data_IF_059827568935
#
_entry.id   IF_059827568935
#
_cell.length_a   1.000
_cell.length_b   1.000
_cell.length_c   1.000
_cell.angle_alpha   90.00
_cell.angle_beta   90.00
_cell.angle_gamma   90.00
#
_symmetry.space_group_name_H-M   'P 1'
#
loop_
_entity.id
_entity.type
_entity.pdbx_description
1 polymer ?
#
# COMPACT_ATOMS: atom_id res chain seq x y z
N UNK A 1 -19.34 -4.06 -7.04
CA UNK A 1 -18.47 -3.10 -7.81
C UNK A 1 -18.69 -2.10 -6.94
N UNK A 2 -19.58 -1.48 -5.99
CA UNK A 2 -19.48 -0.64 -5.42
C UNK A 2 -18.73 -1.13 -3.98
N UNK A 3 -19.06 -2.29 -3.74
CA UNK A 3 -18.73 -2.89 -2.15
C UNK A 3 -17.28 -2.94 -2.10
N UNK A 4 -16.57 -3.32 -3.22
CA UNK A 4 -15.16 -2.73 -2.64
C UNK A 4 -14.48 -2.03 -2.42
N UNK A 5 -15.51 -1.02 -3.37
CA UNK A 5 -14.68 0.77 -2.94
C UNK A 5 -14.89 0.96 -1.84
N UNK A 6 -16.02 0.33 -1.12
CA UNK A 6 -16.54 0.53 0.41
C UNK A 6 -15.98 0.34 1.19
N UNK A 7 -15.14 -1.20 0.75
CA UNK A 7 -14.15 -1.76 1.77
C UNK A 7 -13.25 -0.92 2.21
N UNK A 8 -12.94 -0.56 1.07
CA UNK A 8 -11.19 0.58 0.76
C UNK A 8 -11.31 1.40 1.68
N UNK A 9 -12.92 2.29 1.40
CA UNK A 9 -12.80 3.63 2.15
C UNK A 9 -13.47 2.99 3.44
N UNK A 10 -13.71 2.09 4.00
CA UNK A 10 -14.35 2.02 5.48
C UNK A 10 -12.89 1.25 6.27
N UNK A 11 -11.95 0.65 5.30
CA UNK A 11 -10.67 0.45 5.93
C UNK A 11 -9.58 1.86 6.06
N UNK A 12 -10.44 3.09 6.01
CA UNK A 12 -9.17 4.33 5.62
C UNK A 12 -10.04 5.14 6.62
N UNK A 13 -11.64 4.99 6.99
CA UNK A 13 -12.07 5.85 7.54
C UNK A 13 -11.98 6.17 9.00
N UNK A 14 -11.47 6.92 9.98
CA UNK A 14 -11.82 7.07 11.39
C UNK A 14 -13.68 7.41 11.59
N UNK A 15 -14.29 5.93 11.95
CA UNK A 15 -15.61 6.03 12.50
C UNK A 15 -15.00 7.04 14.18
N UNK A 16 -15.70 8.38 14.39
CA UNK A 16 -15.67 8.59 15.89
C UNK A 16 -15.03 9.99 15.99
N UNK A 17 -16.11 11.37 15.40
CA UNK A 17 -16.33 12.72 16.21
C UNK A 17 -17.25 12.67 16.23
N UNK A 18 -18.41 12.61 17.04
CA UNK A 18 -19.45 13.00 17.57
C UNK A 18 -19.99 14.48 18.33
N UNK A 19 -20.19 15.30 17.74
CA UNK A 19 -20.19 16.58 18.31
C UNK A 19 -21.61 17.44 17.87
N UNK A 20 -22.59 16.78 18.84
CA UNK A 20 -23.75 17.98 19.22
C UNK A 20 -24.62 17.36 20.49
N UNK A 21 -24.72 18.53 21.47
CA UNK A 21 -25.24 18.11 23.06
C UNK A 21 -27.09 18.53 22.42
N UNK A 22 -27.95 17.68 23.01
CA UNK A 22 -29.83 18.15 23.71
C UNK A 22 -30.63 17.93 22.68
N UNK A 23 -31.69 17.71 22.70
CA UNK A 23 -32.49 17.06 23.81
C UNK A 23 -33.52 16.07 23.42
N UNK A 24 -34.64 15.41 24.83
CA UNK A 24 -35.00 14.47 24.34
C UNK A 24 -36.74 13.78 24.15
N UNK A 25 -36.55 12.97 23.09
CA UNK A 25 -38.64 12.66 23.19
C UNK A 25 -38.44 11.09 23.48
N UNK A 26 -38.91 10.55 24.87
CA UNK A 26 -38.92 8.88 25.00
C UNK A 26 -39.54 8.37 23.39
N UNK A 27 -39.45 7.27 23.32
CA UNK A 27 -39.85 6.15 22.98
C UNK A 27 -40.03 4.52 23.04
N UNK A 28 -40.20 4.29 24.54
CA UNK A 28 -40.31 2.69 24.61
C UNK A 28 -40.31 1.90 23.10
N UNK A 29 -39.29 0.57 23.62
CA UNK A 29 -39.05 0.01 22.55
C UNK A 29 -38.13 -1.16 23.17
N UNK A 30 -38.40 -2.41 23.79
CA UNK A 30 -38.07 -3.70 23.90
C UNK A 30 -36.58 -3.62 23.98
N UNK A 31 -36.31 -4.48 24.87
CA UNK A 31 -34.63 -5.12 25.00
C UNK A 31 -34.83 -6.17 23.93
N UNK A 32 -34.15 -6.38 23.06
CA UNK A 32 -33.61 -7.46 22.76
C UNK A 32 -31.59 -7.57 22.85
N UNK A 33 -31.43 -8.30 23.64
CA UNK A 33 -29.82 -8.29 24.12
C UNK A 33 -29.22 -8.98 22.96
N UNK A 34 -28.26 -8.24 22.36
CA UNK A 34 -27.23 -8.77 21.68
C UNK A 34 -26.03 -8.73 22.14
N UNK A 35 -25.64 -9.89 22.51
CA UNK A 35 -23.80 -9.80 23.50
C UNK A 35 -23.06 -8.96 22.14
N UNK A 36 -22.99 -7.72 22.69
CA UNK A 36 -22.01 -7.19 21.89
C UNK A 36 -20.84 -7.74 22.37
N UNK A 37 -20.19 -8.70 21.82
CA UNK A 37 -18.97 -9.51 22.26
C UNK A 37 -17.99 -8.56 22.05
N UNK A 38 -17.09 -7.94 23.09
CA UNK A 38 -15.82 -6.87 22.83
C UNK A 38 -14.91 -7.02 21.90
N UNK A 39 -15.03 -6.87 21.08
CA UNK A 39 -14.20 -6.81 20.09
C UNK A 39 -13.03 -6.05 20.16
N UNK A 40 -12.09 -6.56 21.24
CA UNK A 40 -11.12 -6.25 21.15
C UNK A 40 -10.06 -5.52 20.06
N UNK A 41 -9.99 -4.62 19.89
CA UNK A 41 -9.80 -3.62 18.97
C UNK A 41 -8.47 -4.55 18.87
N UNK A 42 -7.25 -5.24 17.71
CA UNK A 42 -6.39 -5.48 17.88
C UNK A 42 -5.57 -4.79 17.90
N UNK A 43 -4.75 -5.19 19.28
CA UNK A 43 -3.56 -4.14 19.71
C UNK A 43 -2.60 -3.91 18.58
N UNK A 44 -2.53 -2.66 18.09
CA UNK A 44 -1.69 -1.98 17.31
C UNK A 44 -1.18 -2.77 16.09
N UNK A 45 -2.19 -2.85 15.18
CA UNK A 45 -2.15 -3.22 13.55
C UNK A 45 -1.38 -2.06 12.97
N UNK A 46 0.05 -1.66 12.63
CA UNK A 46 0.75 -0.46 12.18
C UNK A 46 0.26 -0.34 10.46
N UNK A 47 -0.19 0.64 10.59
CA UNK A 47 -0.54 1.74 9.45
C UNK A 47 0.33 2.16 8.33
N UNK A 48 0.90 1.29 7.84
CA UNK A 48 2.16 2.19 7.06
C UNK A 48 2.12 4.10 6.26
N UNK A 49 0.51 3.85 5.67
CA UNK A 49 0.32 5.05 5.54
C UNK A 49 0.04 6.26 6.33
N UNK A 50 -0.57 6.12 7.73
CA UNK A 50 -0.46 6.85 9.17
C UNK A 50 0.57 7.47 9.51
N UNK A 51 1.38 6.08 9.73
CA UNK A 51 2.60 6.18 10.07
C UNK A 51 3.74 7.07 9.12
N UNK A 52 3.73 6.75 8.05
CA UNK A 52 4.24 7.42 7.00
C UNK A 52 3.55 9.32 7.08
N UNK A 53 3.01 9.53 7.41
CA UNK A 53 2.40 10.87 7.45
C UNK A 53 2.73 11.22 8.06
N UNK A 54 2.72 10.75 9.19
CA UNK A 54 3.15 11.22 10.79
C UNK A 54 4.39 11.50 10.61
N UNK A 55 5.13 10.58 10.50
CA UNK A 55 6.73 11.11 9.74
C UNK A 55 6.67 12.34 9.12
N UNK A 56 6.24 12.43 7.94
CA UNK A 56 6.51 13.52 7.16
C UNK A 56 5.56 14.98 7.79
N UNK A 57 4.82 15.06 8.48
CA UNK A 57 4.26 16.09 9.12
C UNK A 57 5.40 16.67 10.36
N UNK A 58 6.00 15.83 10.60
CA UNK A 58 7.33 16.05 12.09
C UNK A 58 7.91 16.23 11.08
N UNK A 59 8.84 15.82 10.20
CA UNK A 59 10.06 16.41 9.38
C UNK A 59 9.61 17.68 8.73
N UNK A 60 8.64 18.62 8.76
CA UNK A 60 7.65 19.44 8.03
C UNK A 60 6.50 19.87 8.16
N UNK A 61 6.53 20.50 9.70
CA UNK A 61 5.27 20.82 10.36
C UNK A 61 4.58 21.99 9.83
N UNK A 62 5.33 23.02 8.79
CA UNK A 62 4.03 23.87 8.32
C UNK A 62 4.54 23.87 6.74
N UNK A 63 5.24 22.91 5.41
CA UNK A 63 4.75 22.40 4.45
C UNK A 63 3.76 21.58 4.62
N UNK A 64 3.03 21.76 3.10
CA UNK A 64 1.76 20.83 2.62
C UNK A 64 2.86 19.60 2.21
N UNK A 65 1.67 18.71 2.44
CA UNK A 65 1.67 16.84 2.01
C UNK A 65 1.16 16.58 1.33
N UNK A 66 1.84 16.04 0.04
CA UNK A 66 0.68 15.02 -0.45
C UNK A 66 1.71 13.80 -0.97
N UNK A 67 1.23 12.62 -0.92
CA UNK A 67 2.36 11.85 -1.79
C UNK A 67 0.90 10.25 -2.20
N UNK A 68 1.56 9.25 -2.81
CA UNK A 68 0.83 8.35 -2.92
C UNK A 68 0.77 7.15 -2.12
N UNK A 69 0.33 6.71 -1.05
CA UNK A 69 1.00 5.39 -0.11
C UNK A 69 0.87 4.41 -0.88
N UNK A 70 -0.04 4.28 -1.87
CA UNK A 70 0.13 2.86 -2.72
C UNK A 70 1.21 2.76 -3.52
N UNK A 71 1.34 4.00 -4.37
CA UNK A 71 3.00 3.71 -4.97
C UNK A 71 4.39 3.69 -4.46
N UNK A 72 4.17 4.48 -2.58
CA UNK A 72 5.62 3.82 -1.89
C UNK A 72 5.18 2.72 -1.61
N UNK A 73 4.50 2.04 -0.91
CA UNK A 73 4.27 0.53 -0.23
C UNK A 73 4.70 -0.08 -1.55
N UNK A 74 4.26 0.27 -3.01
CA UNK A 74 4.54 -0.91 -3.89
C UNK A 74 5.71 -1.23 -4.63
N UNK A 75 6.47 0.29 -4.43
CA UNK A 75 7.84 0.11 -4.80
C UNK A 75 8.67 -0.47 -3.44
N UNK A 76 8.27 -0.49 -1.97
CA UNK A 76 9.27 -1.22 -1.24
C UNK A 76 8.93 -2.47 -1.06
N UNK A 77 7.47 -3.20 -1.76
CA UNK A 77 7.23 -4.57 -1.91
C UNK A 77 7.78 -4.69 -2.86
N UNK A 78 8.05 -4.37 -3.81
CA UNK A 78 9.00 -4.70 -5.15
C UNK A 78 10.46 -4.97 -4.55
N UNK A 79 10.97 -3.87 -3.47
CA UNK A 79 12.30 -4.21 -3.07
C UNK A 79 12.50 -5.31 -2.37
N UNK A 80 11.24 -5.71 -1.71
CA UNK A 80 11.46 -6.85 -0.78
C UNK A 80 11.18 -7.82 -1.67
N UNK A 81 11.51 -7.92 -3.06
CA UNK A 81 11.70 -9.56 -3.61
C UNK A 81 13.01 -9.77 -3.75
N UNK A 82 13.55 -8.89 -3.70
CA UNK A 82 15.58 -8.40 -4.23
C UNK A 82 15.94 -8.91 -2.98
N UNK A 83 15.21 -8.35 -2.01
CA UNK A 83 16.08 -8.14 -0.14
C UNK A 83 15.98 -9.75 0.26
N UNK A 84 17.30 -9.88 0.79
CA UNK A 84 17.89 -11.11 1.71
C UNK A 84 17.32 -11.20 3.65
N UNK A 85 17.16 -11.80 3.87
CA UNK A 85 17.41 -12.02 5.70
C UNK A 85 16.93 -10.82 6.73
N UNK A 86 17.42 -10.20 7.10
CA UNK A 86 16.83 -9.03 7.69
C UNK A 86 16.38 -8.32 7.02
N UNK A 87 17.61 -7.74 6.05
CA UNK A 87 16.69 -6.61 4.88
C UNK A 87 15.07 -6.60 4.61
N UNK A 88 15.00 -7.95 3.99
CA UNK A 88 13.49 -8.26 3.74
C UNK A 88 12.61 -7.79 4.75
N UNK A 89 13.12 -8.49 5.85
CA UNK A 89 11.84 -8.69 7.27
C UNK A 89 12.01 -6.87 7.56
N UNK A 90 12.97 -6.26 7.67
CA UNK A 90 12.62 -4.51 7.77
C UNK A 90 11.75 -4.34 6.87
N UNK A 91 11.51 -4.28 6.07
CA UNK A 91 10.94 -4.00 4.74
C UNK A 91 9.67 -4.35 4.67
N UNK A 92 9.18 -5.52 5.25
CA UNK A 92 7.76 -6.01 5.53
C UNK A 92 7.16 -5.76 6.18
N UNK A 93 8.00 -5.62 7.68
CA UNK A 93 7.81 -4.83 8.75
C UNK A 93 7.52 -3.69 8.50
N UNK A 94 7.91 -2.87 8.05
CA UNK A 94 7.84 -1.28 7.61
C UNK A 94 6.52 -1.32 7.00
N UNK A 95 6.28 -2.10 6.21
CA UNK A 95 5.08 -2.25 5.64
C UNK A 95 3.55 -2.53 6.22
N UNK A 96 3.47 -2.73 7.67
CA UNK A 96 3.13 -3.18 8.71
C UNK A 96 2.56 -4.96 8.54
N UNK A 97 3.37 -5.40 8.23
CA UNK A 97 3.31 -7.16 8.09
C UNK A 97 3.61 -8.04 9.13
N UNK A 98 3.28 -8.89 9.67
CA UNK A 98 3.24 -9.85 10.41
C UNK A 98 3.99 -10.69 9.53
N UNK A 99 5.69 -11.18 9.91
CA UNK A 99 6.39 -11.73 9.56
C UNK A 99 6.19 -13.48 9.21
N UNK A 100 4.73 -13.60 9.04
CA UNK A 100 4.38 -15.13 8.49
C UNK A 100 5.13 -15.56 6.79
N UNK A 101 5.32 -16.17 6.47
CA UNK A 101 5.56 -16.09 5.07
C UNK A 101 4.26 -16.27 4.22
N UNK A 102 3.19 -16.58 5.02
CA UNK A 102 1.88 -16.34 4.05
C UNK A 102 1.35 -15.18 3.85
N UNK A 103 1.81 -14.01 4.70
CA UNK A 103 1.53 -12.78 4.69
C UNK A 103 2.27 -12.06 3.28
N UNK A 104 3.76 -12.15 2.97
CA UNK A 104 4.48 -12.24 2.39
C UNK A 104 3.75 -12.58 0.63
N UNK A 105 3.44 -13.63 0.23
CA UNK A 105 3.11 -14.15 -0.47
C UNK A 105 1.71 -13.76 -0.92
N UNK A 106 0.81 -13.29 0.40
CA UNK A 106 -0.62 -12.18 -0.16
C UNK A 106 -0.14 -11.02 -0.09
N UNK A 107 0.47 -10.02 0.33
CA UNK A 107 0.71 -9.21 0.22
C UNK A 107 1.17 -8.79 -1.59
N UNK A 108 2.22 -9.51 -2.16
CA UNK A 108 2.71 -9.61 -3.84
C UNK A 108 1.13 -9.90 -4.42
N UNK A 109 0.26 -10.61 -4.14
CA UNK A 109 -1.05 -11.06 -4.95
C UNK A 109 -1.26 -9.90 -4.75
N UNK A 110 -1.70 -9.08 -3.60
CA UNK A 110 -2.29 -7.92 -3.14
C UNK A 110 -2.35 -7.30 -4.34
N UNK A 111 -0.75 -7.02 -4.39
CA UNK A 111 -0.53 -5.98 -5.47
C UNK A 111 -0.85 -6.30 -6.62
N UNK A 112 -0.36 -7.54 -7.39
CA UNK A 112 -0.80 -7.68 -8.59
C UNK A 112 -2.24 -7.51 -8.86
N UNK A 113 -3.21 -8.37 -8.02
CA UNK A 113 -4.39 -7.70 -8.32
C UNK A 113 -4.95 -6.27 -8.56
N UNK A 114 -4.23 -5.08 -7.52
CA UNK A 114 -4.51 -3.89 -7.49
C UNK A 114 -4.26 -3.66 -9.30
N UNK A 115 -3.20 -3.72 -9.41
CA UNK A 115 -2.35 -3.33 -10.47
C UNK A 115 -3.24 -3.67 -11.99
N UNK A 116 -3.82 -4.85 -11.81
CA UNK A 116 -4.69 -5.47 -12.79
C UNK A 116 -5.84 -5.08 -13.19
N UNK A 117 -6.11 -4.54 -11.74
CA UNK A 117 -7.86 -3.90 -11.66
C UNK A 117 -7.69 -2.51 -11.72
N UNK A 118 -6.83 -1.48 -11.34
CA UNK A 118 -6.84 -0.11 -11.54
C UNK A 118 -6.04 0.39 -13.31
N UNK A 119 -5.91 -0.57 -13.85
CA UNK A 119 -5.16 -0.70 -15.06
C UNK A 119 -6.47 -0.79 -16.37
N UNK A 120 -7.24 -1.08 -15.71
CA UNK A 120 -8.44 -1.22 -16.49
C UNK A 120 -8.85 0.11 -17.06
N UNK A 121 -9.79 -0.21 -18.56
CA UNK A 121 -9.72 1.10 -19.24
C UNK A 121 -11.77 1.16 -18.29
N UNK A 122 -11.59 2.39 -17.59
CA UNK A 122 -12.99 2.44 -17.36
C UNK A 122 -13.37 4.30 -18.02
N UNK A 123 -14.77 3.98 -18.12
CA UNK A 123 -16.12 5.54 -18.67
C UNK A 123 -15.46 6.68 -17.65
N UNK A 124 -15.04 7.57 -18.23
CA UNK A 124 -15.20 9.01 -17.20
C UNK A 124 -13.94 8.78 -16.48
N UNK A 125 -12.73 8.32 -16.11
CA UNK A 125 -12.21 8.89 -15.38
C UNK A 125 -10.48 7.84 -16.13
N UNK A 126 -9.81 8.59 -15.95
CA UNK A 126 -8.29 7.74 -16.07
C UNK A 126 -7.31 7.39 -15.03
N UNK A 127 -6.87 6.12 -14.85
CA UNK A 127 -5.99 5.51 -14.11
C UNK A 127 -5.04 4.59 -14.43
N UNK A 128 -3.53 4.76 -13.99
CA UNK A 128 -2.93 3.61 -14.96
C UNK A 128 -1.71 3.97 -13.70
N UNK A 129 -1.40 2.73 -13.24
CA UNK A 129 0.03 2.50 -12.45
C UNK A 129 0.61 1.46 -13.09
N UNK A 130 2.37 1.84 -13.72
CA UNK A 130 3.28 1.25 -13.59
C UNK A 130 4.28 0.97 -12.83
N UNK A 131 5.00 0.11 -13.48
CA UNK A 131 6.43 -0.12 -12.44
C UNK A 131 7.42 -0.55 -13.63
N UNK A 132 8.37 -0.02 -13.44
CA UNK A 132 9.79 -0.57 -14.20
C UNK A 132 10.68 -0.55 -13.67
N UNK A 133 12.17 -1.59 -14.37
CA UNK A 133 13.54 -1.90 -13.28
C UNK A 133 14.34 -1.17 -14.03
N UNK A 134 15.20 -0.26 -14.38
CA UNK A 134 16.62 0.43 -14.77
C UNK A 134 17.35 -0.50 -13.87
N UNK A 135 18.18 -1.46 -14.86
CA UNK A 135 19.55 -2.05 -15.00
C UNK A 135 20.79 -1.67 -14.82
N UNK A 136 21.64 -1.85 -14.54
CA UNK A 136 23.21 -1.39 -15.05
C UNK A 136 23.35 -2.52 -16.07
N UNK A 137 23.88 -1.83 -17.57
CA UNK A 137 24.56 -2.51 -18.51
C UNK A 137 25.45 -3.87 -18.18
N UNK A 138 26.17 -3.95 -16.62
CA UNK A 138 26.89 -4.72 -16.19
C UNK A 138 26.38 -5.76 -15.23
N UNK A 139 25.38 -5.66 -14.75
CA UNK A 139 24.25 -6.32 -13.49
C UNK A 139 23.94 -7.83 -14.41
N UNK A 140 24.44 -8.87 -13.94
CA UNK A 140 23.55 -9.80 -14.09
C UNK A 140 22.35 -10.48 -13.26
N UNK A 141 21.45 -9.93 -13.57
CA UNK A 141 19.95 -10.67 -12.63
C UNK A 141 19.93 -11.67 -12.72
N UNK A 142 19.11 -12.24 -11.16
CA UNK A 142 18.77 -13.57 -10.99
C UNK A 142 17.45 -13.96 -11.47
N UNK A 143 16.63 -14.63 -12.71
CA UNK A 143 15.91 -15.00 -13.81
C UNK A 143 14.33 -15.20 -12.23
N UNK A 144 14.57 -15.56 -11.45
CA UNK A 144 13.62 -15.56 -10.14
C UNK A 144 13.18 -14.22 -10.25
N UNK A 145 13.96 -13.37 -9.69
CA UNK A 145 13.76 -12.00 -9.76
C UNK A 145 13.24 -11.50 -10.55
N UNK A 146 13.53 -11.44 -11.99
CA UNK A 146 13.11 -10.52 -13.03
C UNK A 146 11.75 -11.28 -13.42
N UNK A 147 11.48 -12.60 -13.14
CA UNK A 147 10.24 -12.90 -13.39
C UNK A 147 9.40 -12.97 -12.65
N UNK A 148 9.41 -12.94 -11.18
CA UNK A 148 8.91 -12.27 -9.98
C UNK A 148 8.22 -10.76 -10.03
N UNK A 149 9.11 -9.76 -10.57
CA UNK A 149 9.03 -8.67 -11.23
C UNK A 149 7.97 -8.48 -12.29
N UNK A 150 8.31 -9.25 -13.40
CA UNK A 150 7.14 -9.39 -14.23
C UNK A 150 5.98 -9.51 -14.21
N UNK A 151 5.45 -10.73 -13.30
CA UNK A 151 4.69 -11.20 -13.39
C UNK A 151 3.58 -11.03 -12.28
N UNK A 152 4.25 -10.06 -11.15
CA UNK A 152 3.13 -9.92 -9.70
C UNK A 152 3.04 -8.27 -9.96
N UNK A 153 4.42 -7.67 -10.44
CA UNK A 153 4.18 -6.25 -10.50
C UNK A 153 4.17 -5.51 -12.02
N UNK A 154 3.67 -6.00 -13.14
CA UNK A 154 4.15 -5.77 -14.27
C UNK A 154 5.10 -4.85 -15.01
N UNK A 155 6.41 -4.96 -14.54
CA UNK A 155 7.50 -4.04 -14.72
C UNK A 155 7.83 -5.12 -15.91
N UNK A 156 8.31 -4.03 -16.67
CA UNK A 156 9.66 -4.16 -17.38
C UNK A 156 10.73 -3.74 -17.18
N UNK A 157 11.69 -4.54 -17.51
CA UNK A 157 13.43 -4.59 -17.50
C UNK A 157 14.07 -3.71 -18.46
N UNK A 158 14.49 -2.87 -18.25
CA UNK A 158 14.88 -1.62 -18.99
C UNK A 158 16.87 -1.42 -19.03
N UNK A 159 17.60 -1.61 -19.78
CA UNK A 159 19.53 -1.94 -19.56
C UNK A 159 19.32 -0.15 -19.93
N UNK A 160 20.23 0.07 -18.73
CA UNK A 160 20.16 1.69 -18.55
C UNK A 160 22.08 1.90 -18.73
N UNK A 161 22.07 3.02 -19.36
CA UNK A 161 23.96 3.31 -19.02
C UNK A 161 24.06 4.03 -17.86
N UNK A 162 23.78 3.83 -16.53
CA UNK A 162 24.12 4.98 -15.68
C UNK A 162 25.62 5.48 -15.39
N UNK A 163 26.76 5.42 -16.16
CA UNK A 163 27.98 6.07 -16.68
C UNK A 163 27.38 7.34 -17.52
N UNK A 164 26.16 7.59 -18.27
CA UNK A 164 25.79 8.45 -19.06
C UNK A 164 24.78 9.05 -17.94
N UNK A 165 24.80 10.04 -16.84
CA UNK A 165 24.01 10.50 -15.87
C UNK A 165 22.99 10.99 -16.76
N UNK A 166 23.19 12.07 -17.78
CA UNK A 166 22.31 12.70 -18.81
C UNK A 166 20.99 11.50 -19.64
N UNK A 167 21.73 10.57 -20.37
CA UNK A 167 20.77 9.99 -20.71
C UNK A 167 19.89 8.94 -19.88
N UNK A 168 20.84 8.35 -18.80
CA UNK A 168 19.83 7.88 -18.37
C UNK A 168 18.65 8.46 -17.19
N UNK A 169 19.08 9.78 -16.72
CA UNK A 169 17.78 10.99 -16.35
C UNK A 169 17.03 10.98 -17.34
N UNK A 170 17.41 11.04 -19.00
CA UNK A 170 16.29 11.16 -19.59
C UNK A 170 15.34 9.96 -20.22
N UNK A 171 15.99 8.58 -19.62
CA UNK A 171 15.29 7.23 -19.76
C UNK A 171 14.13 6.89 -18.60
N UNK A 172 14.79 7.47 -17.27
CA UNK A 172 13.74 7.33 -16.33
C UNK A 172 12.56 8.07 -16.09
#
# INVERSE_FOLDING_TARGET
MQLFLLLCLVLLSPQGASLHRHHPREMKKRVEDLHVGATVAPSSRRDFTFDLYRALASAAPSQSIFFSPVSISMSLAMLSLGAGSSTKMQILEGLGLNLQKSSEKELHRGFQQLLQELNQPRDGFQLSLGNALFTDLVVDLQDTFVSAMKTLYLADTFPTNFRDSAGAMKQI
#
